data_IF_261207201597
#
_entry.id   IF_261207201597
#
_cell.length_a   1.000
_cell.length_b   1.000
_cell.length_c   1.000
_cell.angle_alpha   90.00
_cell.angle_beta   90.00
_cell.angle_gamma   90.00
#
_symmetry.space_group_name_H-M   'P 1'
#
loop_
_entity.id
_entity.type
_entity.pdbx_description
1 polymer ?
#
# COMPACT_ATOMS: atom_id res chain seq x y z
N UNK A 1 8.11 -8.94 -0.79
CA UNK A 1 8.55 -9.83 -1.22
C UNK A 1 9.66 -10.17 -2.12
N UNK A 2 10.70 -9.30 -1.39
CA UNK A 2 12.43 -9.45 -2.08
C UNK A 2 12.67 -10.85 -2.04
N UNK A 3 12.36 -11.57 -1.43
CA UNK A 3 13.30 -13.23 -0.92
C UNK A 3 12.79 -13.80 -1.87
N UNK A 4 11.87 -13.73 -2.97
CA UNK A 4 10.93 -14.89 -3.54
C UNK A 4 11.25 -14.62 -4.99
N UNK A 5 12.12 -14.33 -5.69
CA UNK A 5 12.70 -14.31 -7.02
C UNK A 5 13.15 -15.54 -8.14
N UNK A 6 11.90 -15.35 -9.18
CA UNK A 6 11.56 -14.88 -9.55
C UNK A 6 9.71 -14.48 -9.24
N UNK A 7 8.99 -15.44 -8.66
CA UNK A 7 7.53 -15.59 -8.59
C UNK A 7 7.21 -14.36 -8.03
N UNK A 8 7.92 -13.37 -7.04
CA UNK A 8 7.47 -12.61 -6.11
C UNK A 8 7.63 -11.23 -7.08
N UNK A 9 8.64 -10.96 -7.47
CA UNK A 9 9.19 -9.81 -8.27
C UNK A 9 10.34 -10.60 -9.05
N UNK A 10 10.10 -9.96 -10.68
CA UNK A 10 11.17 -10.42 -11.91
C UNK A 10 12.37 -10.30 -11.14
N UNK A 11 12.91 -9.28 -10.37
CA UNK A 11 13.55 -9.01 -9.77
C UNK A 11 13.85 -7.97 -8.54
N UNK A 12 14.96 -7.75 -8.31
CA UNK A 12 16.00 -6.98 -6.91
C UNK A 12 15.26 -5.48 -7.03
N UNK A 13 14.21 -5.28 -6.52
CA UNK A 13 14.27 -3.88 -6.48
C UNK A 13 14.75 -2.94 -5.09
N UNK A 14 15.03 -1.40 -5.31
CA UNK A 14 15.62 -0.99 -3.81
C UNK A 14 14.56 -0.25 -3.09
N UNK A 15 13.53 -0.74 -1.89
CA UNK A 15 12.83 -0.36 -0.95
C UNK A 15 13.37 -0.11 -0.16
N UNK A 16 13.06 1.20 0.22
CA UNK A 16 13.95 2.20 1.61
C UNK A 16 12.98 1.95 2.23
N UNK A 17 13.30 2.63 3.65
CA UNK A 17 12.77 3.09 4.71
C UNK A 17 12.32 4.49 4.16
N UNK A 18 12.85 5.37 3.58
CA UNK A 18 12.68 6.17 3.06
C UNK A 18 11.10 6.60 2.08
N UNK A 19 11.09 5.14 1.54
CA UNK A 19 9.91 5.02 1.02
C UNK A 19 8.52 5.30 1.57
N UNK A 20 8.71 4.60 2.62
CA UNK A 20 7.29 4.30 3.94
C UNK A 20 7.39 6.10 4.14
N UNK A 21 8.57 6.44 4.35
CA UNK A 21 8.10 7.90 5.42
C UNK A 21 7.71 8.69 4.26
N UNK A 22 8.08 8.87 2.90
CA UNK A 22 6.63 9.69 1.91
C UNK A 22 5.92 9.49 1.87
N UNK A 23 5.25 8.17 1.52
CA UNK A 23 4.32 7.60 1.77
C UNK A 23 3.52 8.02 2.86
N UNK A 24 3.46 7.89 4.19
CA UNK A 24 3.35 7.89 5.05
C UNK A 24 2.70 9.93 5.04
N UNK A 25 3.59 10.46 4.44
CA UNK A 25 3.44 11.76 4.58
C UNK A 25 2.22 12.02 3.83
N UNK A 26 2.26 11.84 2.33
CA UNK A 26 1.29 11.65 1.69
C UNK A 26 -0.23 11.18 2.25
N UNK A 27 0.09 9.91 2.68
CA UNK A 27 -1.45 9.62 3.26
C UNK A 27 -2.06 10.80 4.21
N UNK A 28 -1.10 11.38 5.37
CA UNK A 28 -1.11 12.23 5.94
C UNK A 28 -1.64 13.44 5.21
N UNK A 29 -1.54 14.24 4.16
CA UNK A 29 -2.06 14.92 4.12
C UNK A 29 -3.27 14.92 3.52
N UNK A 30 -3.56 13.70 2.65
CA UNK A 30 -4.62 12.87 1.64
C UNK A 30 -5.76 12.81 3.18
N UNK A 31 -5.14 12.61 4.24
CA UNK A 31 -6.21 12.29 5.06
C UNK A 31 -7.12 13.90 6.09
N UNK A 32 -5.63 14.77 5.95
CA UNK A 32 -6.38 15.90 6.02
C UNK A 32 -7.30 16.76 5.21
N UNK A 33 -7.29 16.53 3.51
CA UNK A 33 -7.79 16.81 2.37
C UNK A 33 -9.44 16.61 2.86
N UNK A 34 -10.66 17.41 2.22
CA UNK A 34 -11.98 16.92 2.52
C UNK A 34 -12.27 15.75 1.45
N UNK A 35 -11.88 15.77 -0.04
CA UNK A 35 -11.77 15.10 -0.59
C UNK A 35 -10.60 14.05 -0.71
N UNK A 36 -11.81 12.74 -1.07
CA UNK A 36 -11.17 11.20 -0.59
C UNK A 36 -10.68 10.62 -1.61
N UNK A 37 -9.90 11.03 -3.04
CA UNK A 37 -9.84 10.56 -4.34
C UNK A 37 -8.58 9.40 -4.09
N UNK A 38 -9.07 8.13 -4.47
CA UNK A 38 -8.47 6.94 -3.99
C UNK A 38 -7.05 6.96 -5.50
N UNK A 39 -8.04 7.43 -6.73
CA UNK A 39 -7.26 7.57 -7.75
C UNK A 39 -5.89 8.03 -7.93
N UNK A 40 -5.96 9.70 -7.39
CA UNK A 40 -4.66 9.64 -6.86
C UNK A 40 -3.54 9.51 -5.79
N UNK A 41 -3.90 8.59 -4.67
CA UNK A 41 -3.29 7.66 -3.82
C UNK A 41 -2.87 6.41 -4.69
N UNK A 42 -3.38 6.00 -5.53
CA UNK A 42 -2.60 4.92 -6.39
C UNK A 42 -1.53 5.18 -7.29
N UNK A 43 -2.20 6.48 -7.86
CA UNK A 43 -1.12 7.29 -9.10
C UNK A 43 -0.02 7.52 -8.67
N UNK A 44 0.05 8.73 -6.96
CA UNK A 44 1.45 8.92 -6.66
C UNK A 44 2.13 7.50 -6.04
N UNK A 45 1.66 6.76 -5.23
CA UNK A 45 2.09 5.18 -5.04
C UNK A 45 2.84 4.54 -6.95
N UNK A 46 2.29 4.75 -7.03
CA UNK A 46 2.32 3.67 -8.17
C UNK A 46 3.86 4.94 -9.05
N UNK A 47 3.53 5.83 -9.59
CA UNK A 47 4.40 7.03 -10.38
C UNK A 47 5.25 7.35 -9.41
N UNK A 48 5.36 7.96 -8.66
CA UNK A 48 6.22 8.43 -7.88
C UNK A 48 7.30 7.88 -6.62
N UNK A 49 6.18 7.15 -5.95
CA UNK A 49 7.13 6.58 -4.46
C UNK A 49 7.22 5.45 -5.32
N UNK A 50 7.02 4.18 -5.59
CA UNK A 50 7.13 2.99 -5.87
C UNK A 50 7.83 2.41 -7.62
N UNK A 51 6.87 3.13 -8.29
CA UNK A 51 7.20 2.82 -9.54
C UNK A 51 8.48 3.44 -10.46
N UNK A 52 9.39 4.53 -9.84
CA UNK A 52 10.09 5.19 -10.87
C UNK A 52 11.37 4.37 -10.51
N UNK A 53 11.00 3.04 -9.62
CA UNK A 53 12.34 1.95 -9.53
C UNK A 53 12.01 0.42 -10.41
N UNK A 54 10.86 0.52 -10.89
CA UNK A 54 10.25 -0.56 -11.38
C UNK A 54 10.34 -0.40 -13.03
N UNK A 55 11.10 -1.04 -13.44
CA UNK A 55 10.97 -1.09 -15.02
C UNK A 55 10.46 -1.73 -15.68
N UNK A 56 9.83 -3.06 -15.36
CA UNK A 56 9.10 -4.31 -15.82
C UNK A 56 7.29 -4.38 -15.55
N UNK A 57 6.89 -4.38 -16.97
CA UNK A 57 5.80 -4.01 -17.03
C UNK A 57 5.35 -4.44 -15.91
N UNK A 58 5.34 -6.46 -15.60
CA UNK A 58 4.45 -6.73 -15.24
C UNK A 58 4.62 -6.80 -13.56
N UNK A 59 6.02 -6.40 -12.93
CA UNK A 59 5.97 -5.90 -11.88
C UNK A 59 5.36 -4.82 -11.61
N UNK A 60 4.85 -4.23 -12.57
CA UNK A 60 4.32 -2.34 -12.17
C UNK A 60 2.78 -3.27 -11.99
N UNK A 61 2.44 -4.16 -12.48
CA UNK A 61 0.62 -4.56 -12.77
C UNK A 61 1.02 -5.45 -11.28
N UNK A 62 1.90 -5.64 -10.86
CA UNK A 62 1.90 -6.71 -9.31
C UNK A 62 1.42 -4.91 -8.74
N UNK A 63 2.84 -4.34 -8.25
CA UNK A 63 2.53 -3.13 -7.50
C UNK A 63 0.78 -2.61 -7.10
N UNK A 64 0.07 -2.37 -8.92
CA UNK A 64 -0.47 -1.79 -8.63
C UNK A 64 -1.81 -3.13 -8.00
N UNK A 65 -1.57 -3.88 -8.09
CA UNK A 65 -2.20 -5.39 -7.54
C UNK A 65 -2.46 -4.51 -6.45
N UNK A 66 -1.26 -4.82 -5.83
CA UNK A 66 -0.95 -4.66 -4.16
C UNK A 66 -1.94 -3.49 -3.55
N UNK A 67 -1.61 -2.28 -4.22
CA UNK A 67 -2.18 -1.11 -4.16
C UNK A 67 -3.44 -1.10 -3.70
N UNK A 68 -4.31 -1.36 -4.65
CA UNK A 68 -5.47 -1.54 -4.68
C UNK A 68 -6.52 -2.86 -3.90
N UNK A 69 -5.58 -3.82 -3.67
CA UNK A 69 -6.20 -4.88 -2.68
C UNK A 69 -5.98 -4.20 -1.15
N UNK A 70 -4.84 -3.79 -1.02
CA UNK A 70 -4.50 -3.46 1.11
C UNK A 70 -5.05 -1.80 1.18
N UNK A 71 -4.71 -0.80 -0.33
CA UNK A 71 -5.65 0.63 0.01
C UNK A 71 -7.03 0.69 -0.61
N UNK A 72 -7.98 0.84 0.26
CA UNK A 72 -9.28 0.46 -0.60
C UNK A 72 -10.22 1.01 0.97
N UNK A 73 -11.42 1.27 0.93
CA UNK A 73 -12.27 2.03 1.46
C UNK A 73 -12.65 1.02 2.57
N UNK A 74 -12.93 -0.42 2.22
CA UNK A 74 -13.19 -1.31 2.67
C UNK A 74 -12.60 -2.29 3.93
N UNK A 75 -10.84 -1.98 3.54
CA UNK A 75 -9.93 -2.01 4.48
C UNK A 75 -9.53 -1.17 5.62
N UNK A 76 -9.56 -0.06 4.92
CA UNK A 76 -9.57 1.58 5.87
C UNK A 76 -10.48 1.67 6.58
N UNK A 77 -11.22 1.32 6.41
CA UNK A 77 -12.55 2.01 7.57
C UNK A 77 -13.12 0.58 8.06
N UNK A 78 -12.46 -0.19 8.36
CA UNK A 78 -12.43 -1.81 8.91
C UNK A 78 -13.97 -2.25 9.25
N UNK A 79 -14.60 -2.16 7.79
CA UNK A 79 -15.86 -2.73 7.25
C UNK A 79 -15.99 -4.68 7.35
N UNK A 80 -16.65 -5.11 8.87
CA UNK A 80 -16.03 -6.07 9.42
C UNK A 80 -16.19 -7.43 8.50
N UNK A 81 -16.80 -7.34 7.23
CA UNK A 81 -17.18 -8.24 6.39
C UNK A 81 -15.96 -8.93 5.37
N UNK A 82 -15.30 -7.86 5.48
CA UNK A 82 -14.25 -7.47 4.15
C UNK A 82 -12.74 -7.05 4.48
N UNK A 83 -12.39 -6.72 5.98
CA UNK A 83 -11.20 -6.47 6.59
C UNK A 83 -10.15 -7.44 6.85
N UNK A 84 -10.12 -8.31 6.26
CA UNK A 84 -9.02 -9.43 6.07
C UNK A 84 -8.16 -8.65 5.17
N UNK A 85 -6.77 -8.60 5.45
CA UNK A 85 -5.32 -8.06 4.72
C UNK A 85 -5.05 -9.71 3.83
N UNK A 86 -5.61 -10.55 4.64
CA UNK A 86 -5.16 -12.17 3.99
C UNK A 86 -5.81 -12.98 5.06
N UNK A 87 -6.34 -14.39 4.37
CA UNK A 87 -7.04 -15.23 5.10
C UNK A 87 -7.33 -15.61 6.68
N UNK A 88 -8.03 -15.33 7.94
CA UNK A 88 -7.64 -15.00 8.93
C UNK A 88 -6.99 -14.37 9.72
N UNK A 89 -6.17 -12.93 8.75
CA UNK A 89 -5.44 -11.93 9.70
C UNK A 89 -6.56 -10.95 8.81
N UNK A 90 -7.02 -9.98 9.97
CA UNK A 90 -7.83 -8.55 10.10
C UNK A 90 -7.60 -7.40 10.64
N UNK A 91 -7.39 -6.42 9.75
CA UNK A 91 -7.05 -5.18 10.26
C UNK A 91 -7.65 -4.72 11.93
N UNK A 92 -6.46 -4.61 12.78
CA UNK A 92 -7.37 -3.63 13.91
C UNK A 92 -7.62 -2.34 13.62
N UNK A 93 -8.98 -2.31 14.16
CA UNK A 93 -9.46 -1.20 14.04
C UNK A 93 -9.06 0.15 15.73
N UNK A 94 -8.01 -0.06 15.86
CA UNK A 94 -7.60 0.49 17.15
C UNK A 94 -7.32 2.35 17.17
N UNK A 95 -7.27 2.83 18.30
CA UNK A 95 -7.56 4.32 17.94
C UNK A 95 -5.81 5.15 18.05
N UNK A 96 -4.80 4.02 18.79
CA UNK A 96 -3.41 4.22 19.10
C UNK A 96 -2.63 3.16 18.82
N UNK A 97 -1.52 3.49 18.46
CA UNK A 97 -0.98 2.23 17.81
C UNK A 97 -0.07 1.62 18.88
N UNK A 98 -0.52 2.01 19.93
CA UNK A 98 -0.09 0.89 21.14
C UNK A 98 -0.35 -0.23 21.57
N UNK A 99 -2.04 0.16 21.30
CA UNK A 99 -2.85 -1.09 20.68
C UNK A 99 -2.61 -2.09 19.91
N UNK A 100 -1.80 -1.44 18.93
CA UNK A 100 -1.15 -2.62 18.10
C UNK A 100 -0.05 -4.00 18.24
N UNK A 101 0.30 -3.27 19.40
CA UNK A 101 1.96 -4.24 19.77
C UNK A 101 1.41 -5.06 20.99
#
# INVERSE_FOLDING_TARGET
RRTFIPQGFSKFYEFSSGDVRAARHVIDEWCRSETKDWDFIYGLMDQVIYGGRIDNSFDVEVLRAYLRKNFNATVITGQATHSELVRGITVPTVGSVQEML
#
